data_IF_276204885206
#
_entry.id   IF_276204885206
#
_cell.length_a   1.000
_cell.length_b   1.000
_cell.length_c   1.000
_cell.angle_alpha   90.00
_cell.angle_beta   90.00
_cell.angle_gamma   90.00
#
_symmetry.space_group_name_H-M   'P 1'
#
loop_
_entity.id
_entity.type
_entity.pdbx_description
1 polymer ?
#
# COMPACT_ATOMS: atom_id res chain seq x y z
N UNK A 1 -12.77 -8.10 -1.34
CA UNK A 1 -11.88 -8.02 -2.72
C UNK A 1 -11.60 -9.22 -2.84
N UNK A 2 -10.84 -9.60 -2.26
CA UNK A 2 -10.50 -10.93 -2.00
C UNK A 2 -11.00 -12.39 -2.31
N UNK A 3 -10.99 -13.26 -3.46
CA UNK A 3 -11.51 -14.24 -3.51
C UNK A 3 -11.01 -15.28 -4.41
N UNK A 4 -10.86 -16.59 -4.06
CA UNK A 4 -10.12 -17.69 -5.34
C UNK A 4 -11.30 -18.05 -6.09
N UNK A 5 -12.98 -18.22 -5.82
CA UNK A 5 -13.48 -18.23 -6.83
C UNK A 5 -13.55 -16.93 -7.77
N UNK A 6 -13.33 -16.83 -9.20
CA UNK A 6 -13.72 -15.72 -9.74
C UNK A 6 -14.90 -15.25 -10.15
N UNK A 7 -16.01 -16.11 -10.10
CA UNK A 7 -17.44 -15.03 -9.76
C UNK A 7 -17.67 -14.43 -9.09
N UNK A 8 -17.39 -14.90 -7.44
CA UNK A 8 -17.29 -14.24 -6.17
C UNK A 8 -16.34 -13.06 -5.98
N UNK A 9 -15.49 -13.53 -6.72
CA UNK A 9 -14.00 -11.57 -6.79
C UNK A 9 -14.58 -11.14 -7.84
N UNK A 10 -15.31 -10.68 -8.68
CA UNK A 10 -15.71 -10.42 -9.78
C UNK A 10 -17.15 -9.38 -8.65
N UNK A 11 -18.14 -10.32 -8.32
CA UNK A 11 -19.31 -9.78 -7.19
C UNK A 11 -18.75 -8.95 -6.52
N UNK A 12 -17.68 -9.43 -5.43
CA UNK A 12 -17.23 -8.30 -4.67
C UNK A 12 -16.91 -7.58 -5.21
N UNK A 13 -16.13 -7.00 -6.08
CA UNK A 13 -15.61 -5.92 -6.86
C UNK A 13 -16.67 -4.79 -7.17
N UNK A 14 -17.34 -5.43 -7.91
CA UNK A 14 -18.58 -4.78 -8.69
C UNK A 14 -19.21 -3.91 -7.83
N UNK A 15 -19.52 -4.49 -6.34
CA UNK A 15 -20.40 -4.08 -5.24
C UNK A 15 -19.29 -2.77 -4.42
N UNK A 16 -17.87 -3.25 -4.65
CA UNK A 16 -17.32 -2.37 -3.58
C UNK A 16 -16.88 -1.34 -4.84
N UNK A 17 -16.75 -1.36 -6.15
CA UNK A 17 -16.10 -0.27 -7.13
C UNK A 17 -15.99 0.71 -7.06
N UNK A 18 -17.04 1.45 -6.29
CA UNK A 18 -17.43 3.09 -5.88
C UNK A 18 -16.46 3.55 -5.27
N UNK A 19 -16.20 2.96 -4.21
CA UNK A 19 -14.84 3.58 -3.33
C UNK A 19 -13.79 3.43 -4.15
N UNK A 20 -13.82 2.90 -5.12
CA UNK A 20 -12.11 3.01 -5.55
C UNK A 20 -11.88 3.41 -7.14
N UNK A 21 -13.27 4.60 -7.60
CA UNK A 21 -13.44 4.97 -8.49
C UNK A 21 -12.10 6.22 -8.55
N UNK A 22 -11.57 6.30 -9.79
CA UNK A 22 -10.55 7.36 -9.78
C UNK A 22 -11.03 8.71 -9.43
N UNK A 23 -12.67 9.21 -9.61
CA UNK A 23 -12.90 10.53 -9.53
C UNK A 23 -12.87 10.90 -7.67
N UNK A 24 -13.01 9.68 -6.93
CA UNK A 24 -12.98 9.56 -5.47
C UNK A 24 -11.40 10.10 -5.36
N UNK A 25 -10.70 8.82 -6.00
CA UNK A 25 -9.28 9.20 -5.69
C UNK A 25 -8.71 10.22 -5.87
N UNK A 26 -8.58 10.79 -6.45
CA UNK A 26 -8.63 12.44 -7.22
C UNK A 26 -9.28 13.33 -6.10
N UNK A 27 -10.54 13.50 -6.13
CA UNK A 27 -10.97 14.30 -5.51
C UNK A 27 -10.82 13.79 -3.41
N UNK A 28 -10.06 12.78 -2.88
CA UNK A 28 -9.34 12.78 -1.97
C UNK A 28 -7.96 13.59 -1.98
N UNK A 29 -7.02 13.84 -2.89
CA UNK A 29 -5.87 13.85 -3.20
C UNK A 29 -5.53 15.56 -1.83
N UNK A 30 -6.17 16.29 -1.68
CA UNK A 30 -6.34 17.48 -0.90
C UNK A 30 -6.16 16.70 0.58
N UNK A 31 -6.91 15.95 0.86
CA UNK A 31 -6.49 15.07 2.13
C UNK A 31 -5.62 14.72 2.38
N UNK A 32 -4.71 13.58 1.28
CA UNK A 32 -3.57 13.05 1.22
C UNK A 32 -2.49 14.25 1.25
N UNK A 33 -2.58 15.85 0.73
CA UNK A 33 -1.75 16.09 1.35
C UNK A 33 -1.71 16.94 2.54
N UNK A 34 -2.34 17.15 3.09
CA UNK A 34 -2.83 17.41 4.54
C UNK A 34 -1.91 15.86 5.36
N UNK A 35 -2.06 14.83 4.87
CA UNK A 35 -0.92 13.71 5.50
C UNK A 35 0.80 14.43 5.32
N UNK A 36 0.78 14.20 4.21
CA UNK A 36 1.99 14.24 3.36
C UNK A 36 2.65 16.00 4.10
N UNK A 37 1.78 16.96 4.55
CA UNK A 37 2.16 18.17 5.19
C UNK A 37 2.43 17.74 6.66
N UNK A 38 1.90 17.03 7.45
CA UNK A 38 2.25 16.48 8.64
C UNK A 38 3.49 15.89 8.65
N UNK A 39 3.82 14.99 7.84
CA UNK A 39 4.66 13.95 7.89
C UNK A 39 6.28 15.05 7.71
N UNK A 40 5.71 15.89 6.28
CA UNK A 40 7.21 16.77 6.21
C UNK A 40 7.41 17.66 7.60
N UNK A 41 6.56 17.97 8.54
CA UNK A 41 6.61 18.59 9.78
C UNK A 41 7.80 18.35 10.76
N UNK A 42 6.92 16.78 10.36
CA UNK A 42 7.29 15.85 11.53
C UNK A 42 9.02 15.55 11.21
N UNK A 43 9.56 15.34 9.45
CA UNK A 43 10.93 14.98 9.05
C UNK A 43 11.46 16.71 9.71
N UNK A 44 11.11 17.43 9.06
CA UNK A 44 11.56 18.50 9.27
C UNK A 44 12.35 19.14 11.29
N UNK A 45 11.33 18.35 11.91
CA UNK A 45 11.63 18.63 13.14
C UNK A 45 12.72 17.59 13.80
N UNK A 46 12.90 16.41 12.88
CA UNK A 46 14.41 15.82 13.10
C UNK A 46 15.69 16.26 12.11
N UNK A 47 15.05 17.22 10.99
CA UNK A 47 16.32 17.01 10.20
C UNK A 47 16.56 19.04 10.72
N UNK A 48 16.35 20.03 11.43
CA UNK A 48 16.83 20.93 11.80
C UNK A 48 18.14 20.73 12.48
N UNK A 49 17.94 19.88 13.74
CA UNK A 49 18.69 19.44 14.71
C UNK A 49 19.84 18.20 14.14
N UNK A 50 19.74 17.70 12.93
CA UNK A 50 20.26 16.95 12.52
C UNK A 50 19.69 15.37 13.37
N UNK A 51 19.05 14.98 13.87
CA UNK A 51 18.79 14.07 14.52
C UNK A 51 18.57 12.55 13.94
N UNK A 52 18.91 11.71 14.11
CA UNK A 52 18.34 10.55 13.39
C UNK A 52 16.93 10.53 13.27
N UNK A 53 16.29 9.61 11.75
CA UNK A 53 14.97 9.40 11.93
C UNK A 53 14.52 7.90 11.33
N UNK A 54 13.87 7.39 12.00
CA UNK A 54 13.10 6.13 11.55
C UNK A 54 12.05 6.27 10.37
N UNK A 55 12.41 6.43 9.28
CA UNK A 55 11.44 6.60 8.00
C UNK A 55 10.58 5.65 7.75
N UNK A 56 10.83 4.36 8.02
CA UNK A 56 9.81 3.25 8.46
C UNK A 56 8.67 3.56 9.02
N UNK A 57 8.54 4.20 10.45
CA UNK A 57 8.10 4.49 11.18
C UNK A 57 6.97 5.43 10.85
N UNK A 58 7.45 6.64 10.10
CA UNK A 58 6.93 7.80 9.59
C UNK A 58 6.00 7.25 8.70
N UNK A 59 6.75 6.40 7.59
CA UNK A 59 6.06 6.20 6.38
C UNK A 59 4.92 5.16 6.56
N UNK A 60 4.70 4.33 7.72
CA UNK A 60 3.77 3.35 8.21
C UNK A 60 2.75 4.27 8.50
N UNK A 61 2.88 5.34 9.69
CA UNK A 61 2.09 6.10 10.34
C UNK A 61 1.42 6.96 9.17
N UNK A 62 2.32 7.73 8.21
CA UNK A 62 1.57 7.88 7.15
C UNK A 62 0.44 7.45 6.38
N UNK A 63 0.84 6.12 5.82
CA UNK A 63 -0.17 5.28 5.31
C UNK A 63 -1.06 4.96 5.94
N UNK A 64 -1.35 4.84 7.11
CA UNK A 64 -2.34 4.75 8.60
C UNK A 64 -3.69 5.94 7.79
N UNK A 65 -2.64 6.95 8.15
CA UNK A 65 -3.34 8.16 8.52
C UNK A 65 -4.17 8.59 7.02
N UNK A 66 -3.48 8.27 6.05
CA UNK A 66 -4.05 8.73 4.42
C UNK A 66 -5.45 7.49 4.13
N UNK A 67 -5.01 6.41 4.66
CA UNK A 67 -5.93 5.27 4.55
C UNK A 67 -7.50 5.78 5.23
N UNK A 68 -6.89 5.97 6.29
CA UNK A 68 -8.42 6.48 7.59
C UNK A 68 -8.73 7.56 6.91
N UNK A 69 -8.23 8.87 6.37
CA UNK A 69 -8.75 9.93 5.76
C UNK A 69 -9.64 9.40 4.26
N UNK A 70 -9.05 8.79 4.00
CA UNK A 70 -10.04 8.14 2.54
C UNK A 70 -11.13 7.34 2.70
N UNK A 71 -10.79 6.50 3.72
CA UNK A 71 -12.06 5.70 4.28
C UNK A 71 -13.13 6.33 5.20
N UNK A 72 -12.60 7.19 6.31
CA UNK A 72 -13.53 7.69 7.04
C UNK A 72 -13.01 9.28 7.14
N UNK A 73 -13.10 9.55 5.96
CA UNK A 73 -13.09 11.44 6.18
C UNK A 73 -12.32 11.91 7.46
N UNK A 74 -11.45 11.49 8.03
CA UNK A 74 -10.53 11.31 9.06
C UNK A 74 -9.52 10.29 9.28
N UNK A 75 -8.08 11.45 9.73
CA UNK A 75 -6.76 10.90 9.69
C UNK A 75 -7.49 9.68 11.22
N UNK A 76 -6.12 8.74 11.87
CA UNK A 76 -6.12 7.89 12.78
C UNK A 76 -5.39 8.61 14.29
N UNK A 77 -4.65 9.53 13.55
CA UNK A 77 -3.60 10.25 14.07
C UNK A 77 -2.29 9.78 14.59
N UNK A 78 -1.60 8.75 13.75
CA UNK A 78 -0.29 8.19 13.63
C UNK A 78 0.18 9.16 13.84
N UNK A 79 0.16 10.36 12.45
CA UNK A 79 1.45 11.34 12.29
C UNK A 79 1.48 12.45 13.67
N UNK A 80 0.07 12.54 14.27
CA UNK A 80 -0.24 13.92 15.26
C UNK A 80 0.45 13.07 16.21
N UNK A 81 0.24 11.89 16.85
CA UNK A 81 0.72 11.53 18.36
C UNK A 81 1.83 10.96 17.96
N UNK A 82 2.80 10.46 16.82
CA UNK A 82 4.02 10.02 16.73
C UNK A 82 4.33 8.38 17.38
N UNK A 83 3.20 7.86 17.30
CA UNK A 83 3.06 6.82 17.49
C UNK A 83 2.05 5.69 17.43
N UNK A 84 2.51 4.62 17.04
CA UNK A 84 1.88 3.28 17.11
C UNK A 84 0.34 3.12 18.00
N UNK A 85 -0.72 3.58 17.28
CA UNK A 85 -2.10 3.29 17.89
C UNK A 85 -2.71 2.58 17.87
N UNK A 86 -2.58 1.57 19.34
CA UNK A 86 -3.35 0.66 19.77
C UNK A 86 -2.33 -0.38 19.45
N UNK A 87 -1.24 -0.07 19.07
CA UNK A 87 -0.65 -1.86 18.72
C UNK A 87 -0.23 -2.12 17.37
N UNK A 88 -1.32 -1.19 16.62
CA UNK A 88 -1.59 -2.00 15.27
C UNK A 88 -0.34 -2.54 14.24
N UNK A 89 0.41 -1.33 13.96
CA UNK A 89 1.46 -1.82 13.65
C UNK A 89 2.71 -2.37 13.76
N UNK A 90 2.51 -3.25 15.02
CA UNK A 90 3.56 -3.98 16.16
C UNK A 90 2.80 -5.70 15.47
N UNK A 91 1.56 -5.50 15.69
CA UNK A 91 0.74 -6.53 15.70
C UNK A 91 0.61 -7.19 13.86
N UNK A 92 0.80 -5.78 13.01
CA UNK A 92 1.01 -6.06 11.77
C UNK A 92 2.25 -6.70 11.24
N UNK A 93 3.48 -6.58 11.79
CA UNK A 93 4.87 -7.18 11.32
C UNK A 93 4.84 -8.54 12.36
N UNK A 94 3.52 -9.09 13.52
CA UNK A 94 4.24 -10.39 13.84
C UNK A 94 3.26 -11.05 12.70
N UNK A 95 2.10 -10.43 12.58
CA UNK A 95 0.95 -11.34 11.58
C UNK A 95 1.36 -11.91 10.03
N UNK A 96 1.89 -10.88 9.57
CA UNK A 96 2.41 -10.84 8.04
C UNK A 96 2.95 -11.96 7.57
N UNK A 97 4.14 -12.43 8.74
CA UNK A 97 4.82 -13.58 8.50
C UNK A 97 4.17 -14.97 8.86
N UNK A 98 3.57 -14.74 9.80
CA UNK A 98 2.13 -15.81 9.72
C UNK A 98 1.47 -16.24 9.03
N UNK A 99 0.58 -14.71 8.39
CA UNK A 99 -0.25 -14.94 6.78
C UNK A 99 0.59 -15.05 6.02
N UNK A 100 1.42 -15.28 5.82
CA UNK A 100 2.30 -15.82 4.24
C UNK A 100 2.65 -17.00 4.45
N UNK A 101 3.41 -17.60 5.50
CA UNK A 101 3.63 -19.27 5.79
C UNK A 101 2.22 -19.69 5.52
N UNK A 102 1.07 -19.65 6.45
CA UNK A 102 -0.09 -19.90 6.06
C UNK A 102 -1.07 -20.21 5.26
N UNK A 103 -1.07 -19.04 4.40
CA UNK A 103 -1.40 -18.77 2.75
C UNK A 103 -1.41 -19.81 2.04
N UNK A 104 0.14 -20.34 2.10
CA UNK A 104 0.39 -21.56 1.09
C UNK A 104 -0.10 -22.36 1.50
N UNK A 105 0.22 -22.71 2.70
CA UNK A 105 -0.01 -23.94 3.82
C UNK A 105 -1.80 -24.25 4.11
N UNK A 106 -2.73 -23.97 3.83
CA UNK A 106 -4.08 -23.76 3.51
C UNK A 106 -4.87 -25.25 4.49
N UNK A 107 -3.78 -25.81 4.29
CA UNK A 107 -4.48 -27.51 4.99
C UNK A 107 -4.13 -27.23 6.70
N UNK A 108 -3.01 -26.74 6.92
CA UNK A 108 -1.94 -26.31 8.14
C UNK A 108 -3.06 -25.54 8.59
N UNK A 109 -3.34 -24.22 7.94
CA UNK A 109 -4.40 -22.95 7.93
C UNK A 109 -5.68 -23.28 8.80
N UNK A 110 -6.59 -24.06 8.48
CA UNK A 110 -7.92 -24.98 8.36
C UNK A 110 -8.42 -25.35 9.76
N UNK A 111 -7.35 -25.92 10.27
CA UNK A 111 -7.36 -26.41 11.86
C UNK A 111 -7.32 -25.48 13.04
N UNK A 112 -6.27 -24.43 12.13
CA UNK A 112 -5.47 -23.89 13.50
C UNK A 112 -6.70 -22.26 13.33
N UNK A 113 -5.99 -20.80 13.52
CA UNK A 113 -6.97 -20.07 13.35
C UNK A 113 -7.88 -19.85 11.99
N UNK A 114 -8.01 -20.32 11.44
CA UNK A 114 -8.58 -20.37 9.91
C UNK A 114 -10.04 -21.37 10.72
N UNK A 115 -9.96 -21.82 11.68
CA UNK A 115 -11.19 -22.71 12.38
C UNK A 115 -12.15 -21.85 12.82
N UNK A 116 -13.26 -21.71 12.46
CA UNK A 116 -14.72 -20.79 13.61
C UNK A 116 -14.27 -20.59 14.60
N UNK A 117 -14.56 -22.13 15.03
CA UNK A 117 -14.63 -22.22 16.43
C UNK A 117 -13.07 -21.82 17.04
N UNK A 118 -12.00 -21.81 16.77
CA UNK A 118 -11.02 -21.16 17.53
C UNK A 118 -10.85 -19.53 17.39
N UNK A 119 -11.07 -19.25 16.07
CA UNK A 119 -11.27 -17.83 15.84
C UNK A 119 -12.08 -16.97 16.55
N UNK A 120 -13.23 -17.25 16.87
CA UNK A 120 -14.26 -17.55 18.03
C UNK A 120 -13.91 -16.71 19.68
N UNK A 121 -12.77 -17.97 19.73
CA UNK A 121 -11.83 -17.83 21.19
C UNK A 121 -10.80 -16.83 21.13
N UNK A 122 -10.93 -16.31 19.65
CA UNK A 122 -9.93 -15.03 19.90
C UNK A 122 -8.31 -15.53 20.44
N UNK A 123 -7.80 -16.58 20.11
CA UNK A 123 -6.08 -16.68 20.35
C UNK A 123 -5.12 -15.71 19.18
N UNK A 124 -5.73 -15.13 18.24
CA UNK A 124 -5.18 -14.01 18.11
C UNK A 124 -5.28 -12.95 18.84
N UNK A 125 -4.48 -13.29 20.00
CA UNK A 125 -4.04 -11.77 20.30
C UNK A 125 -3.93 -10.79 19.38
N UNK A 126 -4.61 -9.94 19.47
CA UNK A 126 -5.12 -8.14 18.87
C UNK A 126 -5.13 -8.21 17.46
N UNK A 127 -6.34 -8.40 17.24
CA UNK A 127 -6.85 -7.73 15.86
C UNK A 127 -6.62 -6.10 16.54
N UNK A 128 -5.76 -5.24 16.74
CA UNK A 128 -5.52 -3.96 16.68
C UNK A 128 -6.03 -2.99 15.95
N UNK A 129 -5.72 -3.88 14.27
CA UNK A 129 -6.27 -2.58 13.03
C UNK A 129 -7.91 -2.99 13.17
N UNK A 130 -8.35 -3.91 13.58
CA UNK A 130 -9.74 -4.02 13.48
C UNK A 130 -10.21 -3.17 14.78
N UNK A 131 -9.70 -3.16 15.88
CA UNK A 131 -10.30 -2.30 16.85
C UNK A 131 -10.31 -0.77 16.77
N UNK A 132 -9.09 -0.19 15.74
CA UNK A 132 -9.01 1.04 15.67
C UNK A 132 -10.01 1.20 14.42
N UNK A 133 -10.20 0.35 13.16
CA UNK A 133 -11.61 0.44 12.09
C UNK A 133 -12.44 0.60 13.00
N UNK A 134 -13.49 -0.43 13.84
CA UNK A 134 -14.36 -0.42 14.39
C UNK A 134 -14.42 0.98 15.22
N UNK A 135 -13.41 1.25 16.10
CA UNK A 135 -13.72 2.64 16.66
C UNK A 135 -14.09 3.74 15.64
N UNK A 136 -13.57 3.71 14.73
CA UNK A 136 -13.44 4.69 13.52
C UNK A 136 -15.08 4.83 12.88
N UNK A 137 -15.52 3.47 12.42
CA UNK A 137 -16.80 2.82 12.32
C UNK A 137 -17.96 3.91 13.38
N UNK A 138 -17.58 3.41 14.52
CA UNK A 138 -18.38 3.61 15.60
C UNK A 138 -18.64 5.38 15.81
N UNK A 139 -17.34 5.91 16.08
CA UNK A 139 -17.04 7.30 15.41
C UNK A 139 -17.76 7.88 14.65
N UNK A 140 -18.29 8.16 13.01
CA UNK A 140 -19.32 7.71 12.17
C UNK A 140 -20.58 7.80 11.81
N UNK A 141 -21.00 6.77 13.70
CA UNK A 141 -22.66 6.64 13.48
C UNK A 141 -22.89 7.99 14.18
N UNK A 142 -21.97 8.57 15.08
CA UNK A 142 -22.21 9.94 15.88
C UNK A 142 -22.12 10.94 14.94
N UNK A 143 -21.52 11.06 14.00
CA UNK A 143 -21.43 12.18 13.31
C UNK A 143 -21.76 12.29 11.60
N UNK A 144 -22.84 12.05 11.01
CA UNK A 144 -23.39 11.30 9.67
C UNK A 144 -22.90 12.30 8.85
N UNK A 145 -22.57 13.58 9.51
CA UNK A 145 -22.72 14.46 8.09
C UNK A 145 -21.49 14.42 7.61
N UNK A 146 -20.74 13.83 6.97
CA UNK A 146 -19.29 14.25 6.52
C UNK A 146 -19.14 14.41 5.14
N UNK A 147 -18.28 14.56 4.71
CA UNK A 147 -17.90 14.72 3.07
C UNK A 147 -18.01 12.65 2.25
N UNK A 148 -18.30 12.75 1.47
CA UNK A 148 -18.15 11.69 0.57
C UNK A 148 -17.07 11.34 0.65
N UNK A 149 -17.03 9.88 1.09
CA UNK A 149 -15.94 8.86 1.46
C UNK A 149 -16.44 7.88 1.37
N UNK A 150 -15.41 6.02 1.50
CA UNK A 150 -15.49 4.74 0.57
C UNK A 150 -16.25 4.62 2.22
N UNK A 151 -16.44 4.88 2.93
CA UNK A 151 -17.27 4.27 3.78
C UNK A 151 -18.92 4.90 3.46
N UNK A 152 -18.87 5.83 3.22
CA UNK A 152 -20.24 6.31 2.96
C UNK A 152 -20.76 5.65 1.58
N UNK A 153 -20.10 5.51 0.57
CA UNK A 153 -20.17 5.00 -0.35
C UNK A 153 -20.58 3.38 -0.36
N UNK A 154 -19.79 3.13 0.43
CA UNK A 154 -20.58 1.47 1.05
C UNK A 154 -21.24 1.10 1.47
N UNK A 155 -22.33 2.37 2.69
CA UNK A 155 -22.97 2.26 3.57
C UNK A 155 -24.30 2.30 2.49
N UNK A 156 -24.16 3.40 1.79
CA UNK A 156 -25.47 3.65 0.57
C UNK A 156 -25.50 2.25 -0.96
N UNK A 157 -24.45 1.32 -0.79
CA UNK A 157 -24.61 0.28 -1.29
C UNK A 157 -25.08 -0.70 -0.18
N UNK A 158 -24.98 -0.67 0.83
CA UNK A 158 -25.53 -1.86 1.76
C UNK A 158 -26.88 -1.70 2.00
N UNK A 159 -27.29 0.02 1.81
CA UNK A 159 -28.64 0.20 2.46
C UNK A 159 -29.50 0.05 1.35
N UNK A 160 -28.80 0.29 -0.25
CA UNK A 160 -29.69 0.04 -1.79
C UNK A 160 -29.82 -1.56 -1.67
N UNK A 161 -29.19 -2.08 -1.75
CA UNK A 161 -28.68 -3.91 -2.03
C UNK A 161 -28.07 -4.43 -1.05
N UNK A 162 -29.14 -4.60 0.41
CA UNK A 162 -28.78 -5.21 2.03
C UNK A 162 -27.83 -6.61 0.91
N UNK A 163 -28.84 -7.68 0.33
CA UNK A 163 -28.41 -9.12 -0.47
C UNK A 163 -26.65 -8.95 -0.86
N UNK A 164 -26.50 -7.71 -1.45
CA UNK A 164 -25.18 -7.99 -2.34
C UNK A 164 -24.29 -7.66 -1.50
N UNK A 165 -24.14 -6.84 -0.52
CA UNK A 165 -23.24 -6.00 0.51
C UNK A 165 -24.08 -6.42 1.93
N UNK A 166 -23.67 -7.32 2.94
CA UNK A 166 -24.40 -7.60 4.10
C UNK A 166 -23.18 -6.72 4.78
N UNK A 167 -24.01 -5.94 6.16
CA UNK A 167 -23.02 -5.43 6.99
C UNK A 167 -21.77 -5.99 7.59
N UNK A 168 -21.63 -7.21 7.90
CA UNK A 168 -20.52 -7.92 8.10
C UNK A 168 -19.38 -7.82 7.04
N UNK A 169 -20.18 -8.00 5.88
CA UNK A 169 -18.75 -8.11 4.17
C UNK A 169 -18.23 -6.31 4.46
N UNK A 170 -18.87 -5.84 4.51
CA UNK A 170 -18.97 -3.97 4.35
C UNK A 170 -17.58 -4.09 5.94
N UNK A 171 -17.59 -4.02 7.01
CA UNK A 171 -17.26 -4.14 7.93
C UNK A 171 -15.94 -4.73 7.58
N UNK A 172 -15.81 -6.51 7.04
CA UNK A 172 -14.39 -7.20 7.22
C UNK A 172 -13.64 -6.10 5.51
N UNK A 173 -14.80 -5.54 4.72
CA UNK A 173 -13.85 -4.72 2.96
C UNK A 173 -12.99 -4.03 4.04
N UNK A 174 -13.64 -3.11 4.60
CA UNK A 174 -13.18 -1.66 5.53
C UNK A 174 -12.12 -2.25 6.48
N UNK A 175 -11.85 -3.13 7.09
CA UNK A 175 -10.68 -3.45 7.92
C UNK A 175 -10.06 -4.27 7.08
N UNK A 176 -10.04 -4.67 6.06
CA UNK A 176 -8.64 -5.47 5.14
C UNK A 176 -8.36 -4.37 4.54
N UNK A 177 -9.01 -3.06 3.67
CA UNK A 177 -8.91 -2.09 3.11
C UNK A 177 -7.80 -1.33 4.10
N UNK A 178 -8.11 -0.98 4.84
CA UNK A 178 -7.17 -0.31 6.00
C UNK A 178 -5.59 -0.98 6.49
N UNK A 179 -5.46 -2.20 6.64
CA UNK A 179 -4.82 -2.68 6.44
C UNK A 179 -3.72 -2.89 5.42
N UNK A 180 -4.36 -3.22 4.19
CA UNK A 180 -3.70 -4.11 3.10
C UNK A 180 -2.82 -2.50 2.20
N UNK A 181 -3.68 -1.78 2.18
CA UNK A 181 -3.60 -0.56 1.34
C UNK A 181 -2.51 0.50 2.49
N UNK A 182 -2.51 0.39 3.68
CA UNK A 182 -1.26 1.31 4.35
C UNK A 182 0.09 0.65 4.49
N UNK A 183 0.14 -1.20 4.88
CA UNK A 183 1.08 -2.24 4.92
C UNK A 183 1.42 -1.96 3.01
N UNK A 184 0.89 -1.97 2.28
CA UNK A 184 1.90 -1.58 0.86
C UNK A 184 2.43 -0.78 0.41
N UNK A 185 1.56 1.08 1.03
CA UNK A 185 1.71 2.15 0.55
C UNK A 185 3.30 2.47 1.57
N UNK A 186 3.27 1.77 2.98
CA UNK A 186 4.35 2.21 3.67
C UNK A 186 5.82 1.32 3.44
N UNK A 187 5.43 -0.02 2.81
CA UNK A 187 6.26 -0.82 1.90
C UNK A 187 6.82 -0.18 1.03
N UNK A 188 5.90 0.74 0.13
CA UNK A 188 6.86 1.12 -0.90
C UNK A 188 7.27 2.49 -0.77
N UNK A 189 7.26 2.80 0.24
CA UNK A 189 7.91 4.23 0.46
C UNK A 189 9.15 4.08 0.76
N UNK A 190 9.49 3.02 1.87
CA UNK A 190 10.10 2.47 2.62
C UNK A 190 11.32 1.94 1.45
N UNK A 191 11.04 0.88 0.89
CA UNK A 191 11.36 0.28 -0.61
C UNK A 191 12.16 1.27 -1.50
N UNK A 192 11.45 2.09 -1.86
CA UNK A 192 11.63 3.56 -2.65
C UNK A 192 12.79 4.69 -2.45
N UNK A 193 13.01 4.65 -0.76
CA UNK A 193 13.70 5.42 -0.14
C UNK A 193 15.28 4.89 0.41
N UNK A 194 14.44 3.99 0.74
CA UNK A 194 16.21 2.96 0.40
C UNK A 194 16.68 2.74 -0.46
N UNK A 195 16.01 2.28 -1.40
CA UNK A 195 17.09 1.93 -2.63
C UNK A 195 17.75 2.97 -3.30
N UNK A 196 16.78 4.17 -3.50
CA UNK A 196 17.73 5.71 -3.54
C UNK A 196 18.42 6.00 -2.72
N UNK A 197 18.75 5.68 -1.64
CA UNK A 197 19.56 6.25 -0.75
C UNK A 197 20.75 5.45 -0.62
N UNK A 198 20.70 3.72 -0.91
CA UNK A 198 21.48 3.05 -1.21
C UNK A 198 22.38 3.20 -2.54
N UNK A 199 21.95 3.78 -3.68
CA UNK A 199 21.96 4.10 -5.07
C UNK A 199 21.99 5.82 -5.31
N UNK A 200 23.31 6.20 -4.47
CA UNK A 200 23.73 7.89 -4.84
C UNK A 200 23.57 8.71 -5.96
N UNK A 201 23.62 7.56 -7.07
CA UNK A 201 23.82 8.32 -8.37
C UNK A 201 22.13 7.98 -8.73
N UNK A 202 21.48 7.17 -8.71
CA UNK A 202 20.08 7.34 -9.04
C UNK A 202 19.27 8.16 -8.28
N UNK A 203 19.63 8.08 -7.17
CA UNK A 203 19.27 9.44 -6.56
C UNK A 203 19.39 11.20 -6.73
N UNK A 204 20.95 11.03 -7.26
CA UNK A 204 20.93 12.56 -7.75
C UNK A 204 19.91 13.13 -8.85
N UNK A 205 19.60 11.75 -9.97
CA UNK A 205 18.73 11.95 -11.17
C UNK A 205 17.77 12.24 -10.90
N UNK A 206 16.96 11.26 -9.72
CA UNK A 206 15.98 11.53 -9.36
C UNK A 206 15.38 13.32 -8.56
N UNK A 207 16.72 13.60 -8.00
CA UNK A 207 16.90 14.99 -7.30
C UNK A 207 16.95 16.15 -8.37
N UNK A 208 17.17 15.69 -9.63
CA UNK A 208 18.05 16.62 -10.53
C UNK A 208 16.58 16.65 -11.75
N UNK A 209 15.93 15.69 -11.65
CA UNK A 209 14.27 15.68 -12.32
C UNK A 209 13.11 16.77 -11.75
N UNK A 210 13.08 16.31 -10.03
CA UNK A 210 12.57 17.18 -9.41
C UNK A 210 12.88 18.95 -9.57
N UNK A 211 13.78 18.98 -9.38
CA UNK A 211 14.51 20.33 -9.52
C UNK A 211 14.46 21.15 -11.10
N UNK A 212 14.41 20.40 -11.85
CA UNK A 212 14.13 20.60 -13.35
C UNK A 212 12.19 20.65 -13.79
N UNK A 213 11.80 20.17 -12.82
CA UNK A 213 10.34 20.12 -13.20
C UNK A 213 9.90 21.63 -12.46
N UNK A 214 10.63 22.27 -11.64
CA UNK A 214 10.37 24.01 -11.21
C UNK A 214 9.21 23.77 -10.84
N UNK A 215 8.75 22.75 -9.82
CA UNK A 215 7.89 22.42 -8.78
C UNK A 215 7.21 23.88 -7.81
N UNK A 216 5.86 24.00 -7.54
CA UNK A 216 6.01 25.51 -6.96
C UNK A 216 5.39 25.27 -5.78
N UNK A 217 4.23 24.01 -5.63
CA UNK A 217 3.73 24.20 -4.66
C UNK A 217 4.11 23.52 -3.24
N UNK A 218 3.61 23.65 -2.12
CA UNK A 218 4.15 23.02 -0.63
C UNK A 218 4.45 21.69 -0.82
N UNK A 219 3.29 20.90 -1.45
CA UNK A 219 3.02 19.49 -1.52
C UNK A 219 2.80 19.32 -3.03
N UNK A 220 4.21 18.69 -3.35
CA UNK A 220 3.70 17.83 -5.19
C UNK A 220 2.39 17.29 -5.34
N UNK A 221 2.13 17.86 -6.54
CA UNK A 221 0.06 17.53 -6.89
C UNK A 221 0.58 16.14 -7.60
N UNK A 222 -0.49 15.20 -7.74
CA UNK A 222 -0.27 14.22 -8.54
C UNK A 222 0.25 14.01 -10.11
N UNK A 223 -0.62 14.98 -10.30
CA UNK A 223 -0.37 15.58 -11.60
C UNK A 223 0.95 15.61 -12.04
N UNK A 224 1.81 16.33 -11.04
CA UNK A 224 2.97 16.71 -11.27
C UNK A 224 4.14 15.71 -11.01
N UNK A 225 3.82 14.78 -9.81
CA UNK A 225 4.80 13.43 -9.93
C UNK A 225 4.44 12.54 -10.77
N UNK A 226 3.38 12.43 -11.69
CA UNK A 226 3.28 11.81 -12.52
C UNK A 226 3.75 12.24 -14.03
N UNK A 227 4.39 13.43 -14.02
CA UNK A 227 5.34 13.75 -14.96
C UNK A 227 6.37 13.24 -15.06
N UNK A 228 6.95 13.14 -13.57
CA UNK A 228 8.62 12.97 -13.40
C UNK A 228 9.00 11.01 -13.63
N UNK A 229 9.21 11.10 -14.92
CA UNK A 229 9.24 9.80 -15.78
C UNK A 229 10.53 8.69 -15.14
N UNK A 230 11.46 9.07 -14.74
CA UNK A 230 12.21 8.77 -13.41
C UNK A 230 12.01 8.02 -12.18
N UNK A 231 11.39 9.32 -11.29
CA UNK A 231 10.58 9.11 -10.52
C UNK A 231 9.79 8.04 -10.10
N UNK A 232 8.70 7.95 -11.21
CA UNK A 232 7.88 6.74 -11.57
C UNK A 232 8.78 5.09 -11.77
N UNK A 233 10.04 5.56 -12.34
CA UNK A 233 10.66 3.91 -12.74
C UNK A 233 11.27 3.61 -11.41
N UNK A 234 11.18 4.07 -10.64
CA UNK A 234 12.23 4.01 -8.88
C UNK A 234 11.36 2.94 -8.27
N UNK A 235 9.51 2.64 -8.62
CA UNK A 235 9.01 1.29 -8.05
C UNK A 235 8.75 0.52 -8.35
N UNK A 236 9.11 -1.00 -8.18
CA UNK A 236 8.69 -2.22 -8.52
C UNK A 236 7.57 -3.30 -7.66
N UNK A 237 6.79 -3.38 -8.45
CA UNK A 237 5.74 -4.67 -7.37
C UNK A 237 4.64 -5.21 -7.96
N UNK A 238 4.42 -6.95 -7.89
CA UNK A 238 3.87 -7.19 -8.77
C UNK A 238 3.64 -8.41 -7.85
N UNK A 239 2.18 -8.54 -8.23
CA UNK A 239 1.35 -9.93 -7.03
C UNK A 239 0.81 -11.54 -7.90
N UNK A 240 1.08 -12.39 -6.32
CA UNK A 240 0.85 -13.64 -6.81
C UNK A 240 -0.40 -14.25 -7.55
N UNK A 241 -0.41 -15.17 -8.07
CA UNK A 241 -1.74 -15.92 -9.04
C UNK A 241 -1.66 -17.14 -8.71
N UNK A 242 -2.58 -17.55 -8.53
CA UNK A 242 -3.31 -19.26 -9.07
C UNK A 242 -3.75 -19.85 -9.59
N UNK A 243 -3.20 -21.20 -10.23
CA UNK A 243 -4.15 -21.58 -11.30
C UNK A 243 -5.29 -22.34 -10.80
N UNK A 244 -6.17 -21.75 -12.06
CA UNK A 244 -7.34 -21.87 -12.19
C UNK A 244 -8.17 -23.85 -11.87
N UNK A 245 -9.28 -23.97 -11.41
CA UNK A 245 -9.56 -25.26 -11.52
C UNK A 245 -9.42 -26.38 -12.72
N UNK A 246 -9.61 -25.79 -13.86
CA UNK A 246 -9.49 -26.35 -14.53
C UNK A 246 -8.40 -26.91 -15.18
N UNK A 247 -7.03 -26.19 -14.75
CA UNK A 247 -5.64 -26.21 -15.16
C UNK A 247 -5.77 -25.10 -16.09
N UNK A 248 -4.41 -24.69 -16.50
CA UNK A 248 -3.92 -23.68 -17.77
C UNK A 248 -3.24 -24.39 -18.35
N UNK A 249 -3.04 -23.91 -19.68
CA UNK A 249 -1.69 -24.37 -20.98
C UNK A 249 -1.29 -23.31 -21.06
N UNK A 250 0.03 -22.88 -20.56
CA UNK A 250 0.91 -22.08 -20.91
C UNK A 250 2.51 -22.05 -20.98
N UNK A 251 2.24 -21.36 -22.84
CA UNK A 251 3.69 -21.70 -23.27
C UNK A 251 3.99 -23.02 -23.95
N UNK A 252 3.15 -23.62 -23.73
CA UNK A 252 3.20 -25.41 -24.10
C UNK A 252 3.53 -26.61 -22.71
N UNK A 253 3.38 -25.70 -21.70
CA UNK A 253 3.27 -26.31 -20.43
C UNK A 253 2.06 -26.38 -19.75
N UNK A 254 1.41 -27.34 -19.51
CA UNK A 254 0.08 -27.65 -18.92
C UNK A 254 0.22 -27.49 -17.04
N UNK A 255 -0.27 -26.61 -16.09
CA UNK A 255 -0.34 -26.42 -14.95
C UNK A 255 -1.55 -27.16 -14.62
N UNK A 256 -1.09 -27.82 -13.25
CA UNK A 256 -1.86 -28.66 -12.67
C UNK A 256 -3.35 -27.71 -11.42
N UNK A 257 -4.06 -27.72 -11.43
CA UNK A 257 -5.02 -27.42 -10.82
C UNK A 257 -4.22 -27.24 -9.40
N UNK A 258 -4.27 -25.94 -8.65
CA UNK A 258 -4.19 -25.68 -7.62
C UNK A 258 -2.22 -25.40 -6.90
N UNK A 259 -2.13 -25.03 -8.00
CA UNK A 259 -0.53 -24.54 -8.29
C UNK A 259 -0.48 -23.01 -7.88
N UNK A 260 -0.06 -22.77 -7.10
CA UNK A 260 0.63 -21.25 -6.59
C UNK A 260 1.80 -20.71 -7.46
N UNK A 261 1.32 -19.37 -8.05
CA UNK A 261 2.63 -18.94 -8.88
C UNK A 261 3.67 -17.83 -8.37
N UNK A 262 4.53 -17.84 -7.30
CA UNK A 262 5.17 -16.68 -7.06
C UNK A 262 5.67 -16.19 -7.91
N UNK A 263 4.72 -14.48 -8.22
CA UNK A 263 5.21 -13.31 -8.73
C UNK A 263 6.59 -13.11 -9.02
N UNK A 264 7.16 -12.97 -7.60
CA UNK A 264 8.48 -12.09 -7.47
C UNK A 264 9.39 -13.21 -8.56
N UNK A 265 8.95 -14.17 -8.66
CA UNK A 265 10.14 -15.30 -9.68
C UNK A 265 10.34 -14.81 -10.78
N UNK A 266 8.96 -13.95 -11.77
CA UNK A 266 9.22 -13.37 -12.87
C UNK A 266 10.37 -12.13 -12.83
N UNK A 267 10.28 -11.49 -11.23
CA UNK A 267 11.35 -10.31 -11.55
C UNK A 267 12.68 -10.68 -11.65
N UNK A 268 12.73 -11.66 -11.01
CA UNK A 268 14.21 -12.56 -11.15
C UNK A 268 14.79 -13.24 -12.69
N UNK A 269 13.68 -13.28 -13.75
CA UNK A 269 13.94 -13.67 -15.25
C UNK A 269 15.13 -12.93 -15.36
N UNK A 270 16.13 -13.70 -15.90
CA UNK A 270 17.58 -13.06 -17.00
C UNK A 270 16.74 -13.08 -18.18
N UNK A 271 16.15 -13.76 -18.87
CA UNK A 271 15.28 -13.84 -20.04
C UNK A 271 14.43 -12.44 -20.60
N UNK A 272 13.62 -12.14 -19.12
CA UNK A 272 13.13 -10.59 -19.55
C UNK A 272 13.71 -9.48 -19.21
N UNK A 273 14.82 -9.92 -17.93
CA UNK A 273 15.32 -8.23 -17.47
C UNK A 273 16.97 -8.26 -17.87
N UNK A 274 17.61 -9.17 -18.18
CA UNK A 274 18.68 -9.50 -18.61
C UNK A 274 19.46 -10.28 -17.37
N UNK A 275 21.24 -10.21 -17.72
CA UNK A 275 21.93 -10.95 -16.43
C UNK A 275 22.05 -9.65 -15.21
N UNK A 276 21.71 -8.54 -15.72
CA UNK A 276 21.49 -7.51 -14.40
C UNK A 276 20.62 -7.67 -13.43
N UNK A 277 19.92 -8.70 -13.89
CA UNK A 277 18.59 -8.62 -12.93
C UNK A 277 18.41 -8.58 -11.73
N UNK A 278 19.91 -8.47 -10.86
CA UNK A 278 20.18 -8.35 -9.40
C UNK A 278 20.14 -6.91 -9.25
N UNK A 279 20.41 -6.59 -9.84
CA UNK A 279 20.77 -4.72 -9.39
C UNK A 279 19.61 -3.72 -9.94
N UNK A 280 19.43 -3.27 -8.76
CA UNK A 280 18.86 -1.70 -9.18
C UNK A 280 18.92 -1.51 -10.06
N UNK A 281 17.99 -1.12 -11.01
CA UNK A 281 18.16 -0.26 -11.66
C UNK A 281 16.96 0.47 -12.85
N UNK A 282 16.57 1.92 -12.32
CA UNK A 282 15.82 2.41 -12.71
C UNK A 282 15.11 2.64 -14.47
N UNK A 283 16.13 2.54 -14.83
CA UNK A 283 16.60 3.02 -16.64
C UNK A 283 16.04 1.73 -17.55
N UNK A 284 15.47 0.54 -16.74
CA UNK A 284 14.98 -0.62 -17.01
C UNK A 284 13.63 -0.43 -17.51
N UNK A 285 12.97 1.02 -16.64
CA UNK A 285 11.30 1.52 -17.21
C UNK A 285 11.18 2.28 -17.81
N UNK A 286 12.55 3.18 -18.60
CA UNK A 286 12.70 4.31 -19.11
C UNK A 286 13.05 3.78 -20.47
N UNK A 287 12.50 4.76 -21.52
CA UNK A 287 12.93 4.47 -23.00
C UNK A 287 11.67 3.40 -23.71
N UNK A 288 12.56 2.92 -24.88
CA UNK A 288 11.73 2.04 -25.66
C UNK A 288 12.13 0.85 -25.10
N UNK A 289 12.74 0.35 -24.54
CA UNK A 289 12.30 -1.11 -24.09
C UNK A 289 11.13 -1.30 -22.92
N UNK A 290 10.52 -0.34 -22.08
CA UNK A 290 9.98 -0.03 -21.25
C UNK A 290 8.63 -0.56 -21.86
N UNK A 291 8.30 -0.06 -22.89
CA UNK A 291 7.03 -0.56 -23.93
C UNK A 291 6.59 -1.36 -23.62
N UNK A 292 7.59 -2.81 -23.53
CA UNK A 292 6.72 -3.99 -23.42
C UNK A 292 6.54 -4.53 -21.82
N UNK A 293 6.66 -3.77 -21.18
CA UNK A 293 6.42 -3.93 -19.55
C UNK A 293 5.60 -3.07 -19.05
N UNK A 294 4.22 -4.24 -18.29
CA UNK A 294 3.11 -2.92 -18.21
C UNK A 294 3.49 -3.10 -16.67
N UNK A 295 3.62 -1.89 -16.48
CA UNK A 295 3.61 -0.91 -15.53
C UNK A 295 2.26 -0.97 -14.55
N UNK A 296 2.81 -1.46 -13.31
CA UNK A 296 1.44 -1.59 -12.23
C UNK A 296 0.50 -0.63 -11.38
N UNK A 297 -0.30 -0.29 -11.65
CA UNK A 297 -0.76 1.17 -11.27
C UNK A 297 -0.51 1.03 -9.70
N UNK A 298 0.23 2.22 -9.59
CA UNK A 298 0.88 2.83 -8.15
C UNK A 298 -0.43 4.14 -7.43
N UNK A 299 0.08 3.79 -5.99
CA UNK A 299 -1.21 4.83 -5.48
C UNK A 299 -0.49 6.15 -5.59
N UNK A 300 -1.66 6.93 -5.72
CA UNK A 300 -1.30 8.57 -5.98
C UNK A 300 -0.13 8.94 -4.57
N UNK A 301 -0.37 8.69 -3.31
CA UNK A 301 0.48 9.07 -2.33
C UNK A 301 1.71 8.89 -2.36
N UNK A 302 2.20 7.77 -2.90
CA UNK A 302 3.51 6.93 -3.09
C UNK A 302 4.96 8.43 -3.40
N UNK A 303 4.04 8.47 -5.08
CA UNK A 303 5.23 9.68 -5.53
C UNK A 303 5.30 11.21 -5.35
N UNK A 304 3.69 10.94 -4.26
CA UNK A 304 3.57 12.90 -4.30
C UNK A 304 4.33 12.86 -3.01
N UNK A 305 4.69 11.99 -2.00
CA UNK A 305 5.38 12.02 -0.82
C UNK A 305 6.64 11.78 -0.90
N UNK A 306 7.26 10.85 -2.37
CA UNK A 306 8.30 11.12 -2.41
C UNK A 306 8.86 12.06 -3.07
N UNK A 307 8.33 12.55 -3.87
CA UNK A 307 8.88 14.06 -4.38
C UNK A 307 8.68 15.03 -3.86
N UNK A 308 7.88 15.64 -2.82
CA UNK A 308 7.47 16.15 -1.75
C UNK A 308 8.54 16.33 -0.77
N UNK A 309 9.52 14.98 -0.25
CA UNK A 309 10.32 14.74 0.32
C UNK A 309 12.17 14.80 0.04
N UNK A 310 11.87 14.59 -1.64
CA UNK A 310 12.88 14.32 -2.36
C UNK A 310 12.81 16.25 -2.51
N UNK A 311 12.15 16.86 -2.68
CA UNK A 311 12.53 18.50 -2.82
C UNK A 311 13.00 19.07 -2.06
N UNK A 312 12.54 18.36 -0.60
CA UNK A 312 12.71 19.30 0.33
C UNK A 312 13.64 19.52 1.28
N UNK A 313 14.50 17.40 1.33
CA UNK A 313 15.12 17.17 1.97
C UNK A 313 16.42 16.54 1.79
N UNK A 314 17.60 16.48 2.43
CA UNK A 314 18.50 15.37 1.96
C UNK A 314 18.37 14.43 2.76
N UNK A 315 18.42 13.24 2.16
CA UNK A 315 18.63 12.12 2.86
C UNK A 315 20.09 11.06 2.92
N UNK A 316 19.90 10.69 4.30
CA UNK A 316 21.92 10.39 4.05
C UNK A 316 22.10 9.00 5.41
N UNK A 317 22.52 8.03 4.80
CA UNK A 317 22.50 6.71 5.77
C UNK A 317 23.35 7.25 6.71
N UNK A 318 22.77 6.73 8.32
CA UNK A 318 23.41 6.96 9.55
C UNK A 318 24.42 5.84 9.35
N UNK A 319 24.25 4.19 9.14
CA UNK A 319 25.10 3.59 9.14
C UNK A 319 24.98 2.94 7.47
N UNK A 320 25.69 3.41 6.68
CA UNK A 320 25.70 2.37 4.75
C UNK A 320 26.24 1.22 5.19
N UNK A 321 26.72 0.54 5.97
CA UNK A 321 26.95 -0.77 5.67
C UNK A 321 25.38 -1.42 6.13
N UNK A 322 24.68 -0.72 7.03
CA UNK A 322 22.83 -1.68 7.53
C UNK A 322 22.62 -1.63 6.21
N UNK A 323 22.11 -3.12 6.19
CA UNK A 323 21.38 -3.24 5.05
C UNK A 323 20.03 -3.70 5.66
N UNK A 324 18.83 -3.92 4.27
CA UNK A 324 17.55 -3.38 5.17
C UNK A 324 17.10 -4.87 6.08
N UNK A 325 16.60 -4.75 7.35
CA UNK A 325 15.93 -5.79 8.19
C UNK A 325 14.89 -5.97 8.17
#
# INVERSE_FOLDING_TARGET
MSATDPKEQARRMKNLAAGFALSHVVASEPYVDECIRLLKKRILSFAKPGAPVHLDQWFNYMAFDVIAEIHFSRQFGFLETGKDLGGSIANSRLLVPYVTMVGFFRTLHRPTVGNPLITDWNPMLTQHILDTTLSAIKARQKNPDVREDVLLLWLKQHERYPEKLSEKELHGCVNMSVGDASDTVSASLQSFFYLLIQNPQHLAVAKQEIADANLTSEIVSDADASRLPFLQACETFGLARVVPAAGVTIGGRHLEPGLSVNSRVIHYSRELFGEDVGIYNPNRWIGPQAKNIKKCFVALEIFKAAATLLHDFEFKPIDPEQKWS
#
